data_IF_362689669218
#
_entry.id   IF_362689669218
#
_cell.length_a   1.000
_cell.length_b   1.000
_cell.length_c   1.000
_cell.angle_alpha   90.00
_cell.angle_beta   90.00
_cell.angle_gamma   90.00
#
_symmetry.space_group_name_H-M   'P 1'
#
loop_
_entity.id
_entity.type
_entity.pdbx_description
1 polymer ?
#
# COMPACT_ATOMS: atom_id res chain seq x y z
N UNK A 1 -16.85 -72.78 27.39
CA UNK A 1 -17.99 -71.96 26.14
C UNK A 1 -17.36 -70.89 26.26
N UNK A 2 -16.85 -70.26 25.18
CA UNK A 2 -15.76 -69.26 25.01
C UNK A 2 -16.90 -68.17 23.66
N UNK A 3 -16.99 -67.06 24.28
CA UNK A 3 -17.64 -65.77 24.01
C UNK A 3 -17.02 -64.69 24.66
N UNK A 4 -16.38 -63.65 24.30
CA UNK A 4 -16.93 -62.73 23.18
C UNK A 4 -15.82 -61.93 22.05
N UNK A 5 -16.25 -61.78 20.96
CA UNK A 5 -14.87 -60.81 20.15
C UNK A 5 -15.04 -59.25 20.85
N UNK A 6 -13.89 -58.52 20.26
CA UNK A 6 -13.38 -57.11 20.71
C UNK A 6 -14.60 -56.44 20.15
N UNK A 7 -15.21 -55.31 20.56
CA UNK A 7 -15.49 -53.91 19.49
C UNK A 7 -13.92 -52.92 19.99
N UNK A 8 -13.76 -52.79 18.89
CA UNK A 8 -12.80 -50.99 18.28
C UNK A 8 -13.77 -50.25 17.85
N UNK A 9 -14.62 -49.05 18.74
CA UNK A 9 -14.88 -48.00 17.97
C UNK A 9 -14.51 -47.08 17.15
N UNK A 10 -14.16 -46.49 15.98
CA UNK A 10 -13.66 -45.26 15.85
C UNK A 10 -14.45 -44.45 16.19
N UNK A 11 -13.52 -43.28 16.82
CA UNK A 11 -14.11 -42.33 17.54
C UNK A 11 -12.79 -41.17 17.04
N UNK A 12 -13.76 -40.57 15.81
CA UNK A 12 -13.07 -39.29 15.71
C UNK A 12 -14.00 -38.23 14.09
N UNK A 13 -15.19 -38.13 14.43
CA UNK A 13 -15.70 -36.87 13.71
C UNK A 13 -14.84 -35.42 13.72
N UNK A 14 -13.38 -36.03 12.46
CA UNK A 14 -12.91 -34.61 12.52
C UNK A 14 -13.84 -33.37 11.40
N UNK A 15 -14.86 -32.62 12.43
CA UNK A 15 -15.43 -31.51 11.40
C UNK A 15 -14.52 -30.88 10.17
N UNK A 16 -14.47 -31.12 8.81
CA UNK A 16 -13.47 -30.12 7.76
C UNK A 16 -14.09 -29.10 8.68
N UNK A 17 -12.94 -28.02 9.49
CA UNK A 17 -13.64 -26.41 9.12
C UNK A 17 -13.86 -25.62 8.00
N UNK A 18 -14.32 -24.94 7.00
CA UNK A 18 -14.10 -24.72 5.91
C UNK A 18 -13.24 -23.91 6.08
N UNK A 19 -11.68 -23.76 5.72
CA UNK A 19 -11.15 -22.67 5.67
C UNK A 19 -11.94 -21.93 4.51
N UNK A 20 -11.79 -20.47 4.85
CA UNK A 20 -12.15 -19.83 3.74
C UNK A 20 -10.93 -19.65 2.65
N UNK A 21 -11.27 -20.34 1.27
CA UNK A 21 -10.50 -20.09 0.35
C UNK A 21 -10.54 -18.48 0.07
N UNK A 22 -9.50 -17.95 -0.04
CA UNK A 22 -9.12 -16.43 0.14
C UNK A 22 -9.33 -16.77 -1.61
N UNK A 23 -10.51 -16.27 -2.20
CA UNK A 23 -10.37 -15.53 -3.35
C UNK A 23 -9.02 -15.17 -3.91
N UNK A 24 -8.65 -15.28 -5.04
CA UNK A 24 -7.12 -14.55 -5.38
C UNK A 24 -7.60 -13.20 -5.72
N UNK A 25 -6.78 -12.52 -5.16
CA UNK A 25 -6.23 -11.31 -4.81
C UNK A 25 -6.98 -10.49 -5.51
N UNK A 26 -8.12 -9.74 -4.60
CA UNK A 26 -8.21 -8.26 -5.04
C UNK A 26 -7.16 -7.49 -4.09
N UNK A 27 -6.05 -7.26 -5.52
CA UNK A 27 -4.42 -6.88 -5.63
C UNK A 27 -5.23 -4.99 -4.76
N UNK A 28 -4.79 -5.34 -3.29
CA UNK A 28 -4.51 -3.99 -2.24
C UNK A 28 -3.35 -3.52 -2.52
N UNK A 29 -3.63 -2.37 -3.04
CA UNK A 29 -2.39 -1.45 -3.56
C UNK A 29 -1.36 -0.78 -2.56
N UNK A 30 0.08 -0.80 -3.00
CA UNK A 30 1.20 -0.37 -1.89
C UNK A 30 0.34 1.01 -0.86
N UNK A 31 0.66 1.14 -0.04
CA UNK A 31 -0.04 2.50 0.74
C UNK A 31 1.18 3.13 1.04
N UNK A 32 0.59 4.67 1.10
CA UNK A 32 1.79 5.99 0.93
C UNK A 32 1.65 6.56 2.32
N UNK A 33 2.37 6.63 3.13
CA UNK A 33 2.56 7.10 4.45
C UNK A 33 3.39 8.38 5.04
N UNK A 34 2.71 9.11 5.64
CA UNK A 34 2.93 10.28 5.22
C UNK A 34 3.28 10.97 6.97
N UNK A 35 4.20 11.20 7.32
CA UNK A 35 4.65 11.99 8.96
C UNK A 35 5.51 13.05 8.61
N UNK A 36 4.95 14.03 9.57
CA UNK A 36 5.39 15.52 9.97
C UNK A 36 6.16 15.51 11.31
N UNK A 37 6.75 15.77 12.09
CA UNK A 37 7.39 16.35 13.11
C UNK A 37 7.62 17.26 13.30
N UNK A 38 7.56 17.88 14.49
CA UNK A 38 8.12 19.39 14.75
C UNK A 38 8.69 18.94 16.18
N UNK A 39 9.84 19.81 16.38
CA UNK A 39 11.03 19.08 17.52
C UNK A 39 11.30 20.98 17.26
N UNK A 40 11.52 21.63 18.67
CA UNK A 40 11.70 22.83 18.21
C UNK A 40 10.92 23.55 16.78
N UNK A 41 13.32 24.40 16.54
CA UNK A 41 13.07 24.93 15.19
C UNK A 41 13.28 24.05 14.12
N UNK A 42 13.05 22.48 14.11
CA UNK A 42 12.92 21.72 13.77
C UNK A 42 11.43 20.77 12.70
N UNK A 43 11.53 20.57 11.65
CA UNK A 43 10.34 20.14 11.00
C UNK A 43 10.74 18.63 10.07
N UNK A 44 11.01 17.74 10.63
CA UNK A 44 11.07 16.45 10.15
C UNK A 44 9.62 15.61 9.23
N UNK A 45 10.43 16.16 8.32
CA UNK A 45 9.28 15.23 7.14
C UNK A 45 9.40 13.75 6.37
N UNK A 46 8.49 13.05 6.51
CA UNK A 46 9.21 11.54 6.03
C UNK A 46 7.66 11.07 5.00
N UNK A 47 7.99 10.82 3.95
CA UNK A 47 6.97 9.57 3.05
C UNK A 47 7.65 8.46 2.83
N UNK A 48 6.78 7.23 3.50
CA UNK A 48 7.32 5.75 3.71
C UNK A 48 6.14 5.08 2.43
N UNK A 49 6.59 4.54 2.07
CA UNK A 49 6.03 3.76 1.11
C UNK A 49 5.70 1.93 1.43
N UNK A 50 4.81 1.69 2.05
CA UNK A 50 4.21 0.62 2.65
C UNK A 50 4.02 -0.66 1.38
N UNK A 51 4.84 -1.60 1.65
CA UNK A 51 4.18 -2.69 -0.03
C UNK A 51 3.84 -4.10 0.81
N UNK A 52 2.78 -4.58 -0.20
CA UNK A 52 1.88 -5.86 0.47
C UNK A 52 2.69 -6.63 1.21
N UNK A 53 3.95 -7.18 1.02
CA UNK A 53 4.62 -7.66 1.60
C UNK A 53 5.24 -7.43 3.10
N UNK A 54 5.06 -6.17 3.55
CA UNK A 54 4.92 -5.51 4.84
C UNK A 54 6.45 -4.88 4.46
N UNK A 55 7.10 -4.76 3.72
CA UNK A 55 8.21 -4.04 3.50
C UNK A 55 8.03 -2.39 3.96
N UNK A 56 8.62 -1.60 4.45
CA UNK A 56 8.23 0.15 4.34
C UNK A 56 9.83 0.40 3.83
N UNK A 57 9.65 1.24 2.51
CA UNK A 57 10.66 1.84 1.75
C UNK A 57 10.50 3.40 2.23
N UNK A 58 11.36 4.11 2.47
CA UNK A 58 11.59 5.54 2.90
C UNK A 58 11.55 5.85 1.13
N UNK A 59 10.55 6.55 0.20
CA UNK A 59 10.76 7.75 -0.71
C UNK A 59 10.81 9.23 -0.25
N UNK A 60 11.02 9.56 0.45
CA UNK A 60 11.53 11.03 0.62
C UNK A 60 11.29 11.06 2.83
N UNK A 61 12.62 11.87 2.93
CA UNK A 61 13.19 12.28 4.15
C UNK A 61 13.59 13.26 4.03
N UNK A 62 13.58 14.50 4.60
CA UNK A 62 14.26 15.80 4.66
C UNK A 62 13.74 16.61 6.18
N UNK A 63 14.76 17.82 6.74
CA UNK A 63 14.80 17.98 7.70
C UNK A 63 14.62 19.67 7.48
N UNK A 64 13.55 20.39 8.09
CA UNK A 64 13.28 22.09 7.69
C UNK A 64 14.00 22.34 8.73
N UNK A 65 14.66 24.01 8.76
CA UNK A 65 15.05 24.39 9.91
C UNK A 65 14.01 25.51 9.63
N UNK A 66 13.28 25.50 10.53
CA UNK A 66 12.28 26.95 11.21
C UNK A 66 12.95 28.10 11.65
N UNK A 67 12.32 29.28 11.25
CA UNK A 67 12.72 30.65 11.50
C UNK A 67 12.28 30.93 13.37
N UNK A 68 13.17 31.39 13.59
CA UNK A 68 12.57 31.95 15.00
C UNK A 68 11.79 32.94 15.30
N UNK A 69 11.60 33.84 14.09
CA UNK A 69 9.72 34.49 14.88
C UNK A 69 8.88 33.25 14.11
N UNK A 70 7.55 33.33 15.37
CA UNK A 70 6.66 32.19 15.01
C UNK A 70 5.94 32.46 14.16
N UNK A 71 5.41 33.55 13.61
CA UNK A 71 4.36 33.68 12.48
C UNK A 71 5.49 33.40 11.19
N UNK A 72 6.30 33.50 10.74
CA UNK A 72 6.73 33.25 9.96
C UNK A 72 7.09 31.11 9.96
N UNK A 73 7.58 30.74 11.08
CA UNK A 73 7.75 29.40 11.52
C UNK A 73 6.17 28.65 11.05
N UNK A 74 5.36 29.36 11.49
CA UNK A 74 3.85 28.27 11.29
C UNK A 74 3.55 28.88 9.44
N UNK A 75 3.75 29.69 8.92
CA UNK A 75 4.14 29.86 7.80
C UNK A 75 5.03 28.61 6.33
N UNK A 76 5.87 28.41 7.23
CA UNK A 76 6.95 27.80 6.80
C UNK A 76 5.93 26.30 6.92
N UNK A 77 5.76 25.70 8.34
CA UNK A 77 4.96 24.63 8.55
C UNK A 77 3.84 24.20 7.55
N UNK A 78 3.13 24.92 7.24
CA UNK A 78 1.66 25.22 6.23
C UNK A 78 1.87 24.94 5.14
N UNK A 79 3.08 25.66 4.33
CA UNK A 79 3.68 25.30 3.22
C UNK A 79 4.88 24.12 2.60
N UNK A 80 5.06 23.91 3.88
CA UNK A 80 5.59 22.32 4.03
C UNK A 80 4.94 21.40 3.83
N UNK A 81 3.80 21.41 4.99
CA UNK A 81 2.43 20.46 5.00
C UNK A 81 2.04 20.71 3.48
N UNK A 82 1.67 21.20 2.78
CA UNK A 82 0.92 21.34 1.36
C UNK A 82 1.89 20.59 0.56
N UNK A 83 3.42 20.97 0.49
CA UNK A 83 4.61 20.04 -0.12
C UNK A 83 4.43 18.44 -0.38
N UNK A 84 4.62 18.18 1.36
CA UNK A 84 4.49 16.96 1.32
C UNK A 84 3.64 16.22 1.34
N UNK A 85 1.98 16.59 1.33
CA UNK A 85 1.07 16.40 0.12
C UNK A 85 0.89 16.10 -1.03
N UNK A 86 1.19 17.11 -1.96
CA UNK A 86 2.04 17.26 -3.16
C UNK A 86 2.69 15.79 -3.26
N UNK A 87 3.56 15.71 -3.21
CA UNK A 87 4.70 14.67 -3.10
C UNK A 87 4.29 13.50 -3.04
N UNK A 88 3.50 13.28 -1.56
CA UNK A 88 2.77 11.91 -1.67
C UNK A 88 1.59 11.70 -2.90
N UNK A 89 1.09 12.91 -3.00
CA UNK A 89 -0.01 12.38 -4.03
C UNK A 89 0.58 12.18 -5.56
N UNK A 90 1.57 12.75 -5.84
CA UNK A 90 2.56 12.12 -7.09
C UNK A 90 3.00 10.68 -7.12
N UNK A 91 3.27 10.32 -5.68
CA UNK A 91 4.03 9.09 -5.51
C UNK A 91 2.75 7.79 -5.43
N UNK A 92 1.85 8.27 -4.89
CA UNK A 92 -0.07 7.77 -5.13
C UNK A 92 0.06 7.56 -6.74
N UNK A 93 -0.35 8.42 -7.71
CA UNK A 93 -0.64 8.53 -9.09
C UNK A 93 0.53 7.95 -9.96
N UNK A 94 1.80 8.19 -9.27
CA UNK A 94 3.02 7.02 -9.96
C UNK A 94 2.98 5.16 -9.82
N UNK A 95 2.65 5.19 -8.10
CA UNK A 95 2.20 3.61 -8.03
C UNK A 95 1.13 3.03 -8.82
N UNK A 96 0.01 4.11 -9.17
CA UNK A 96 -1.54 3.52 -9.98
C UNK A 96 -1.17 3.73 -11.16
N UNK A 97 0.01 3.98 -12.01
CA UNK A 97 0.38 4.22 -13.37
C UNK A 97 1.26 3.44 -13.40
N UNK A 98 1.61 2.97 -12.54
CA UNK A 98 2.73 1.72 -12.66
C UNK A 98 2.29 -0.23 -12.47
N UNK A 99 1.25 0.33 -11.50
CA UNK A 99 0.39 -1.35 -11.41
C UNK A 99 -0.59 -1.22 -12.63
N UNK A 100 -1.63 -0.30 -13.13
CA UNK A 100 -2.13 -0.14 -14.46
C UNK A 100 -1.24 -0.81 -15.66
N UNK A 101 0.05 -0.72 -16.01
CA UNK A 101 0.79 -1.09 -16.75
C UNK A 101 1.00 -2.49 -16.51
N UNK A 102 1.39 -2.64 -15.49
CA UNK A 102 1.88 -4.51 -15.10
C UNK A 102 0.74 -5.29 -15.23
N UNK A 103 -0.86 -4.54 -14.96
CA UNK A 103 -1.70 -5.42 -15.80
C UNK A 103 -2.25 -5.33 -17.00
N UNK A 104 -1.91 -4.68 -17.57
CA UNK A 104 -1.97 -4.55 -19.21
C UNK A 104 -0.83 -5.22 -19.59
N UNK A 105 0.86 -5.68 -18.94
CA UNK A 105 1.11 -6.70 -19.18
C UNK A 105 1.48 -8.05 -19.07
N UNK A 106 0.31 -8.03 -17.73
CA UNK A 106 0.09 -9.48 -17.76
C UNK A 106 -1.17 -10.29 -17.46
N UNK A 107 -1.96 -9.34 -18.64
CA UNK A 107 -3.44 -9.24 -18.67
C UNK A 107 -3.05 -9.10 -20.61
N UNK A 108 -3.73 -10.56 -21.08
CA UNK A 108 -3.96 -10.60 -22.74
C UNK A 108 -5.50 -10.05 -23.20
N UNK A 109 -5.74 -8.77 -21.82
CA UNK A 109 -6.74 -8.06 -21.94
C UNK A 109 -6.48 -6.46 -22.54
N UNK A 110 -7.14 -6.40 -23.62
CA UNK A 110 -7.57 -5.52 -24.51
C UNK A 110 -7.04 -3.85 -24.05
N UNK A 111 -6.22 -3.20 -24.19
CA UNK A 111 -5.95 -2.15 -23.78
C UNK A 111 -7.08 -1.18 -23.60
N UNK A 112 -6.45 0.06 -22.43
CA UNK A 112 -7.88 0.43 -21.95
C UNK A 112 -8.40 1.68 -23.02
N UNK A 113 -9.56 2.23 -23.29
CA UNK A 113 -9.97 2.80 -24.51
C UNK A 113 -9.57 4.36 -24.56
N UNK A 114 -8.89 4.67 -23.80
CA UNK A 114 -8.47 5.84 -24.19
C UNK A 114 -6.83 5.57 -24.99
N UNK A 115 -5.86 3.96 -24.81
CA UNK A 115 -4.97 3.78 -25.63
C UNK A 115 -4.96 4.01 -27.26
N UNK A 116 -6.38 4.15 -27.05
CA UNK A 116 -6.54 3.48 -29.24
C UNK A 116 -6.36 5.08 -29.93
N UNK A 117 -6.48 6.33 -28.47
CA UNK A 117 -5.82 7.47 -29.59
C UNK A 117 -4.67 7.64 -29.62
N UNK A 118 -4.08 6.70 -29.21
CA UNK A 118 -2.24 6.77 -29.64
C UNK A 118 -2.07 6.72 -30.49
N UNK A 119 -2.70 5.42 -30.93
CA UNK A 119 -2.55 4.81 -32.46
C UNK A 119 -2.80 5.72 -33.80
N UNK A 120 -3.31 6.98 -33.78
CA UNK A 120 -4.00 7.55 -34.82
C UNK A 120 -3.00 8.52 -34.85
N UNK A 121 -2.50 9.04 -34.14
CA UNK A 121 -1.44 10.19 -34.14
C UNK A 121 -0.53 10.16 -35.36
N UNK A 122 -0.92 11.04 -36.16
CA UNK A 122 0.11 11.09 -37.38
C UNK A 122 1.42 11.55 -37.60
#
# INVERSE_FOLDING_TARGET
>A
MTQARLPDPDGGDAGTVPHPIAAPGRDVASRIERRQEREDEALWQTIAIRRRDGTLWTAFARRLVLPRDPGLANRVEQRAACVLALTAGALEAVDAARQARSAMLDGDEAPPAWSVHLADAP
#
